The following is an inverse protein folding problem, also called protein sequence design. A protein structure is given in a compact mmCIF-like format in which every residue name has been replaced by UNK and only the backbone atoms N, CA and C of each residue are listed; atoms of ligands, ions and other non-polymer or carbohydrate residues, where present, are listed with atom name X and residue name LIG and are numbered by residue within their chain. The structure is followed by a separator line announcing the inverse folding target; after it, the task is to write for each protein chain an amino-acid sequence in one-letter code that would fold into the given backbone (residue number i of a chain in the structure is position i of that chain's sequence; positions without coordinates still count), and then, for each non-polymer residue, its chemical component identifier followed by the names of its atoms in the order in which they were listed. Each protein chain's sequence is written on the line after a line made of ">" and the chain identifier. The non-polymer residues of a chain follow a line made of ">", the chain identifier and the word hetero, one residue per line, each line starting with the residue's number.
data_IF_028574701035
#
_entry.id   IF_028574701035
#
_cell.length_a   1.000
_cell.length_b   1.000
_cell.length_c   1.000
_cell.angle_alpha   90.00
_cell.angle_beta   90.00
_cell.angle_gamma   90.00
#
_symmetry.space_group_name_H-M   'P 1'
#
loop_
_entity.id
_entity.type
_entity.pdbx_description
1 polymer ?
#
# COMPACT_ATOMS: atom_id res chain seq x y z
N UNK A 1 73.83 11.32 -29.39
CA UNK A 1 74.13 10.17 -28.57
C UNK A 1 72.85 10.36 -27.46
N UNK A 2 72.00 9.05 -27.79
CA UNK A 2 72.52 7.54 -27.16
C UNK A 2 72.62 7.96 -25.61
N UNK A 3 71.50 6.78 -24.73
CA UNK A 3 70.58 5.65 -24.73
C UNK A 3 69.70 5.93 -23.79
N UNK A 4 68.65 5.67 -23.88
CA UNK A 4 68.01 4.04 -23.70
C UNK A 4 67.98 2.95 -22.35
N UNK A 5 67.00 2.54 -21.82
CA UNK A 5 65.63 1.88 -21.44
C UNK A 5 66.07 1.34 -20.25
N UNK A 6 64.85 0.95 -19.51
CA UNK A 6 63.34 0.86 -20.02
C UNK A 6 62.11 0.67 -18.89
N UNK A 7 60.99 0.52 -19.21
CA UNK A 7 59.47 0.44 -18.43
C UNK A 7 59.69 -0.99 -17.66
N UNK A 8 58.40 -1.29 -17.09
CA UNK A 8 57.28 -2.22 -16.81
C UNK A 8 56.29 -1.32 -16.71
N UNK A 9 55.33 -2.35 -17.36
CA UNK A 9 53.80 -2.62 -16.77
C UNK A 9 53.21 -2.59 -15.65
N UNK A 10 52.06 -1.69 -14.94
CA UNK A 10 50.78 -3.26 -14.56
C UNK A 10 49.72 -2.39 -15.05
N UNK A 11 48.95 -3.25 -15.36
CA UNK A 11 47.77 -3.58 -15.78
C UNK A 11 46.48 -3.27 -14.54
N UNK A 12 45.49 -2.98 -14.89
CA UNK A 12 44.16 -3.30 -14.37
C UNK A 12 43.70 -1.92 -13.16
N UNK A 13 42.38 -1.30 -13.69
CA UNK A 13 41.08 -1.78 -13.78
C UNK A 13 40.39 -0.69 -13.36
N UNK A 14 39.28 -0.95 -14.36
CA UNK A 14 37.85 -0.63 -13.98
C UNK A 14 37.71 -0.12 -12.38
N UNK A 15 36.77 0.29 -12.14
CA UNK A 15 36.11 1.13 -11.24
C UNK A 15 35.29 2.65 -11.53
N UNK A 16 34.30 2.93 -12.51
CA UNK A 16 33.01 2.29 -12.17
C UNK A 16 32.60 3.52 -11.12
N UNK A 17 32.89 4.20 -10.99
CA UNK A 17 31.74 5.40 -10.41
C UNK A 17 30.43 5.31 -10.63
N UNK A 18 29.77 4.38 -10.24
CA UNK A 18 28.36 4.13 -10.07
C UNK A 18 28.00 5.20 -8.94
N UNK A 19 27.94 6.31 -9.45
CA UNK A 19 26.62 7.60 -8.67
C UNK A 19 25.90 6.28 -8.67
N UNK A 20 25.86 5.99 -7.16
CA UNK A 20 24.69 5.66 -6.67
C UNK A 20 23.36 6.33 -6.41
N UNK A 21 22.44 6.91 -7.85
CA UNK A 21 21.70 7.51 -7.38
C UNK A 21 21.13 6.95 -6.23
N UNK A 22 21.09 7.71 -5.25
CA UNK A 22 19.94 7.36 -4.15
C UNK A 22 19.20 7.72 -4.51
N UNK A 23 17.99 6.81 -5.43
CA UNK A 23 16.41 7.37 -5.35
C UNK A 23 15.92 7.29 -4.24
N UNK A 24 16.26 8.33 -3.23
CA UNK A 24 15.49 8.85 -2.84
C UNK A 24 13.72 9.01 -3.27
N UNK A 25 13.41 8.65 -3.81
CA UNK A 25 12.13 7.93 -4.22
C UNK A 25 10.94 7.95 -3.24
N UNK A 26 10.17 9.75 -3.07
CA UNK A 26 10.39 9.54 -1.85
C UNK A 26 8.80 8.77 -1.71
N UNK A 27 9.32 8.00 -0.80
CA UNK A 27 7.99 6.61 -0.16
C UNK A 27 6.84 7.22 0.43
N UNK A 28 5.85 6.99 -0.45
CA UNK A 28 4.73 7.64 -0.28
C UNK A 28 4.08 6.25 0.68
N UNK A 29 4.46 5.70 1.62
CA UNK A 29 3.64 5.41 2.87
C UNK A 29 3.22 5.72 3.55
N UNK A 30 1.77 5.00 4.34
CA UNK A 30 1.01 5.68 4.98
C UNK A 30 0.80 4.46 6.20
N UNK A 31 1.41 4.42 7.32
CA UNK A 31 1.23 3.05 7.89
C UNK A 31 0.35 3.55 9.42
N UNK A 32 -0.70 2.67 8.96
CA UNK A 32 -1.75 3.48 10.43
C UNK A 32 -2.13 2.27 11.16
N UNK A 33 -1.25 1.29 11.60
CA UNK A 33 -1.47 -0.07 11.94
C UNK A 33 -2.02 0.27 14.02
N UNK A 34 -3.18 -0.65 14.26
CA UNK A 34 -3.22 -0.46 15.32
C UNK A 34 -4.18 0.68 16.00
N UNK A 35 -4.56 1.60 15.02
CA UNK A 35 -5.69 2.99 15.33
C UNK A 35 -6.83 2.68 15.67
N UNK A 36 -6.98 1.87 16.11
CA UNK A 36 -8.38 1.45 16.71
C UNK A 36 -9.40 2.34 17.51
N UNK A 37 -8.65 3.03 18.43
CA UNK A 37 -9.25 4.18 19.04
C UNK A 37 -9.35 5.42 18.21
N UNK A 38 -9.32 5.98 16.81
CA UNK A 38 -9.56 6.39 15.85
C UNK A 38 -11.63 6.43 15.70
N UNK A 39 -11.99 7.66 15.68
CA UNK A 39 -13.57 7.83 15.49
C UNK A 39 -13.96 7.29 14.31
N UNK A 40 -15.16 6.98 13.82
CA UNK A 40 -15.57 6.98 12.45
C UNK A 40 -15.73 8.02 12.02
N UNK A 41 -15.82 9.53 12.62
CA UNK A 41 -15.68 10.43 11.77
C UNK A 41 -14.27 10.76 10.65
N UNK A 42 -13.41 10.70 11.65
CA UNK A 42 -11.72 10.81 11.18
C UNK A 42 -11.94 9.74 9.72
N UNK A 43 -12.12 9.08 9.82
CA UNK A 43 -12.29 8.04 8.36
C UNK A 43 -13.22 8.28 8.03
N UNK A 44 -14.27 8.81 7.76
CA UNK A 44 -14.86 8.93 6.55
C UNK A 44 -14.67 10.47 5.95
N UNK A 45 -13.96 11.78 7.42
CA UNK A 45 -13.28 12.50 6.37
C UNK A 45 -12.39 12.44 5.34
N UNK A 46 -11.59 11.23 5.74
CA UNK A 46 -10.46 10.51 4.22
C UNK A 46 -10.90 10.78 3.18
N UNK A 47 -11.83 10.20 3.28
CA UNK A 47 -13.19 9.87 1.72
C UNK A 47 -13.14 10.92 0.97
N UNK A 48 -13.50 12.12 2.01
CA UNK A 48 -13.85 13.52 1.45
C UNK A 48 -12.78 14.41 0.78
N UNK A 49 -11.50 14.24 1.37
CA UNK A 49 -10.00 14.98 0.80
C UNK A 49 -10.11 14.78 -0.49
N UNK A 50 -9.79 15.55 -1.60
CA UNK A 50 -9.71 15.74 -2.90
C UNK A 50 -8.20 15.21 -2.58
N UNK A 51 -7.85 14.38 -3.19
CA UNK A 51 -6.44 14.02 -3.88
C UNK A 51 -5.27 13.02 -2.89
N UNK A 52 -6.70 12.56 -1.42
CA UNK A 52 -6.11 11.81 -0.85
C UNK A 52 -5.17 10.85 -1.53
N UNK A 53 -4.16 10.37 -0.96
CA UNK A 53 -3.56 8.77 -1.51
C UNK A 53 -2.98 9.14 -3.20
N UNK A 54 -2.89 10.20 -3.85
CA UNK A 54 -2.80 9.92 -5.06
C UNK A 54 -1.56 8.87 -5.68
N UNK A 55 -0.42 9.98 -4.68
CA UNK A 55 0.73 8.78 -4.79
C UNK A 55 1.65 8.04 -3.73
N UNK A 56 0.72 7.34 -3.22
CA UNK A 56 0.64 6.23 -1.99
C UNK A 56 1.04 5.22 -2.71
N UNK A 57 2.02 4.70 -2.70
CA UNK A 57 2.80 3.20 -3.19
C UNK A 57 2.16 2.13 -2.00
N UNK A 58 2.40 2.16 -0.58
CA UNK A 58 2.27 1.34 0.82
C UNK A 58 1.06 2.11 1.64
N UNK A 59 -0.17 1.57 1.77
CA UNK A 59 -0.30 1.36 2.84
C UNK A 59 -0.93 0.40 3.91
N UNK A 60 -1.03 0.73 5.11
CA UNK A 60 -1.04 -0.54 6.18
C UNK A 60 -2.19 -0.03 7.52
N UNK A 61 -3.33 -0.75 7.69
CA UNK A 61 -3.95 -0.09 8.39
C UNK A 61 -4.48 -1.57 9.28
N UNK A 62 -3.18 -1.91 9.79
CA UNK A 62 -3.60 -3.46 10.40
C UNK A 62 -4.52 -3.32 11.69
N UNK A 63 -5.21 -4.32 12.16
CA UNK A 63 -6.00 -4.15 13.14
C UNK A 63 -6.75 -2.91 13.95
N UNK A 64 -6.54 -1.84 12.59
CA UNK A 64 -7.88 -0.89 12.82
C UNK A 64 -9.09 -0.59 13.05
N UNK A 65 -9.95 -1.62 11.96
CA UNK A 65 -11.13 -1.96 12.54
C UNK A 65 -11.17 -4.10 12.78
N UNK A 66 -10.55 -3.90 14.17
CA UNK A 66 -10.93 -5.32 14.77
C UNK A 66 -12.05 -4.97 15.69
N UNK A 67 -12.37 -6.16 16.64
CA UNK A 67 -13.86 -5.78 17.36
C UNK A 67 -13.30 -4.88 18.30
N UNK A 68 -12.28 -4.02 18.61
CA UNK A 68 -12.35 -2.80 20.00
C UNK A 68 -12.39 -1.33 19.14
N UNK A 69 -12.78 -1.61 17.61
CA UNK A 69 -12.09 -0.52 17.09
C UNK A 69 -13.81 0.70 17.08
N UNK A 70 -13.10 1.75 17.63
CA UNK A 70 -13.93 3.12 17.79
C UNK A 70 -14.55 3.56 16.32
N UNK A 71 -13.80 3.11 15.35
CA UNK A 71 -13.89 3.36 13.54
C UNK A 71 -14.20 3.12 12.83
N UNK A 72 -15.01 1.52 13.47
CA UNK A 72 -15.14 0.85 11.97
C UNK A 72 -16.66 1.51 10.79
N UNK A 73 -17.19 1.93 11.08
CA UNK A 73 -18.47 2.67 11.02
C UNK A 73 -17.77 3.53 9.76
N UNK A 74 -16.77 4.37 10.36
CA UNK A 74 -16.33 5.44 9.13
C UNK A 74 -15.08 4.68 8.43
N UNK A 75 -15.03 3.62 7.84
CA UNK A 75 -13.90 2.89 7.37
C UNK A 75 -14.30 2.76 5.85
N UNK A 76 -15.36 3.33 5.25
CA UNK A 76 -16.27 3.31 3.85
C UNK A 76 -15.40 4.87 3.36
N UNK A 77 -15.17 5.61 4.10
CA UNK A 77 -14.67 6.81 3.61
C UNK A 77 -12.77 6.71 3.59
N UNK A 78 -12.20 5.85 4.01
CA UNK A 78 -10.70 5.26 3.85
C UNK A 78 -11.01 4.20 2.70
N UNK A 79 -11.60 3.75 2.46
CA UNK A 79 -11.58 2.52 1.11
C UNK A 79 -12.19 3.23 0.02
N UNK A 80 -12.93 4.25 0.13
CA UNK A 80 -13.37 5.34 -1.33
C UNK A 80 -11.63 5.75 -1.52
N UNK A 81 -11.23 6.74 -0.48
CA UNK A 81 -10.11 6.87 -0.78
C UNK A 81 -9.26 5.70 -1.33
N UNK A 82 -8.95 4.80 -0.97
CA UNK A 82 -8.33 3.58 -1.38
C UNK A 82 -8.63 3.49 -3.40
N UNK A 83 -9.72 3.48 -3.22
CA UNK A 83 -10.02 2.90 -4.74
C UNK A 83 -9.54 3.52 -5.31
N UNK A 84 -9.12 4.82 -4.95
CA UNK A 84 -8.77 6.15 -6.10
C UNK A 84 -6.86 5.90 -6.32
N UNK A 85 -6.34 4.70 -5.35
CA UNK A 85 -5.11 4.73 -5.00
C UNK A 85 -4.38 4.26 -6.64
N UNK A 86 -4.38 4.72 -7.40
CA UNK A 86 -3.49 4.26 -8.89
C UNK A 86 -1.98 4.14 -8.91
N UNK A 87 -1.42 4.32 -7.68
CA UNK A 87 0.25 3.75 -7.84
C UNK A 87 0.28 3.12 -6.32
N UNK A 88 -0.80 2.42 -6.31
CA UNK A 88 -0.69 1.54 -4.58
C UNK A 88 -0.04 0.18 -4.69
N UNK A 89 1.64 -0.25 -4.70
CA UNK A 89 1.90 -1.09 -4.99
C UNK A 89 1.95 -2.40 -3.29
N UNK A 90 1.50 -1.57 -2.36
CA UNK A 90 1.44 -3.01 -0.96
C UNK A 90 -0.17 -2.44 -0.68
N UNK A 91 -0.85 -3.11 0.19
CA UNK A 91 -2.01 -2.53 0.95
C UNK A 91 -2.24 -3.92 1.84
N UNK A 92 -2.03 -4.18 2.92
CA UNK A 92 -2.02 -4.04 4.28
C UNK A 92 -3.53 -3.81 5.02
N UNK A 93 -4.40 -4.74 5.37
CA UNK A 93 -5.93 -4.69 5.86
C UNK A 93 -5.67 -5.79 7.19
N UNK A 94 -4.75 -6.51 7.27
CA UNK A 94 -4.91 -7.61 8.35
C UNK A 94 -5.82 -7.39 9.69
N UNK A 95 -6.45 -8.09 10.03
CA UNK A 95 -7.32 -8.09 11.43
C UNK A 95 -8.38 -7.17 11.23
N UNK A 96 -8.76 -6.79 9.78
CA UNK A 96 -9.89 -5.19 10.14
C UNK A 96 -11.66 -6.06 10.10
N UNK A 97 -11.87 -7.14 10.54
CA UNK A 97 -13.07 -7.64 10.70
C UNK A 97 -14.17 -6.76 10.88
N UNK A 98 -14.30 -5.81 11.64
CA UNK A 98 -15.36 -5.65 11.98
C UNK A 98 -15.53 -3.88 10.68
N UNK A 99 -15.15 -4.47 8.99
CA UNK A 99 -14.85 -3.24 8.25
C UNK A 99 -16.65 -3.57 7.99
N UNK A 100 -17.69 -2.64 7.65
CA UNK A 100 -18.80 -2.91 7.23
C UNK A 100 -18.87 -3.30 5.94
N UNK A 101 -20.21 -3.89 5.60
CA UNK A 101 -19.86 -4.74 3.75
C UNK A 101 -20.39 -3.49 3.15
N UNK A 102 -20.65 -2.51 3.27
CA UNK A 102 -21.14 -1.62 2.20
C UNK A 102 -19.25 -1.04 2.06
N UNK A 103 -19.21 -0.81 3.60
CA UNK A 103 -17.09 -0.21 2.91
C UNK A 103 -16.46 -1.02 1.79
N UNK A 104 -16.18 -2.30 2.12
CA UNK A 104 -15.63 -3.28 0.68
C UNK A 104 -16.52 -2.95 -0.57
N UNK A 105 -17.52 -3.22 -0.78
CA UNK A 105 -18.33 -2.54 -1.82
C UNK A 105 -17.90 -1.64 -2.26
N UNK A 106 -16.98 -0.42 -1.91
CA UNK A 106 -16.63 0.82 -2.40
C UNK A 106 -15.66 0.26 -3.17
N UNK A 107 -14.37 -0.69 -3.01
CA UNK A 107 -13.81 -1.16 -3.63
C UNK A 107 -13.55 -1.40 -4.99
N UNK A 108 -15.49 -1.87 -5.60
CA UNK A 108 -15.88 -2.48 -6.63
C UNK A 108 -14.60 -1.60 -7.68
N UNK A 109 -14.86 -0.71 -7.20
CA UNK A 109 -14.49 0.48 -8.39
C UNK A 109 -13.10 0.71 -8.44
N UNK A 110 -12.20 0.09 -7.69
CA UNK A 110 -10.42 -0.09 -7.80
C UNK A 110 -10.12 0.10 -8.57
N UNK A 111 -8.92 0.82 -8.99
CA UNK A 111 -8.18 0.25 -10.23
C UNK A 111 -6.57 0.41 -9.66
N UNK A 112 -6.08 -0.76 -8.88
CA UNK A 112 -4.76 -1.05 -8.23
C UNK A 112 -4.05 -2.38 -9.17
N UNK A 113 -3.54 -0.95 -10.13
CA UNK A 113 -3.12 -1.81 -11.52
C UNK A 113 -1.48 -2.28 -11.19
N UNK A 114 -0.91 -1.66 -9.89
CA UNK A 114 0.32 -1.64 -9.73
C UNK A 114 -0.05 -2.44 -8.28
N UNK A 115 -0.64 -3.06 -7.89
CA UNK A 115 -0.65 -3.55 -6.39
C UNK A 115 0.48 -4.99 -6.98
N UNK A 116 1.26 -5.24 -5.40
CA UNK A 116 1.97 -6.73 -5.76
C UNK A 116 1.68 -7.27 -4.92
N UNK A 117 1.25 -6.77 -3.41
CA UNK A 117 0.89 -7.17 -2.63
C UNK A 117 -0.33 -6.49 -1.34
N UNK A 118 -1.06 -7.82 -1.10
CA UNK A 118 -2.12 -7.62 -0.18
C UNK A 118 -2.40 -8.64 0.69
N UNK A 119 -2.34 -7.76 1.80
CA UNK A 119 -2.86 -8.85 3.03
C UNK A 119 -4.16 -8.02 4.08
N UNK A 120 -4.75 -9.66 3.16
CA UNK A 120 -6.81 -9.42 4.20
C UNK A 120 -7.04 -10.30 4.77
N UNK A 121 -5.72 -10.91 5.77
CA UNK A 121 -6.04 -12.09 6.43
C UNK A 121 -7.02 -11.80 7.90
N UNK A 122 -7.59 -12.44 8.37
CA UNK A 122 -8.64 -12.41 9.07
C UNK A 122 -9.72 -11.42 8.99
N UNK A 123 -10.24 -10.38 7.79
CA UNK A 123 -10.77 -9.66 7.84
C UNK A 123 -12.36 -9.92 7.40
N UNK A 124 -12.60 -11.11 7.18
CA UNK A 124 -13.57 -12.35 6.39
C UNK A 124 -13.63 -13.36 7.18
N UNK A 125 -13.28 -13.54 9.07
CA UNK A 125 -13.64 -14.54 9.49
C UNK A 125 -15.07 -14.61 9.89
N UNK A 126 -15.41 -15.25 10.49
CA UNK A 126 -16.77 -15.90 11.56
C UNK A 126 -17.50 -14.65 12.21
N UNK A 127 -16.37 -13.76 12.49
CA UNK A 127 -16.71 -12.53 13.76
C UNK A 127 -16.68 -11.28 12.88
N UNK A 128 -17.15 -11.33 11.51
CA UNK A 128 -16.65 -10.40 10.33
C UNK A 128 -18.09 -10.07 10.19
N UNK A 129 -17.94 -8.19 10.08
CA UNK A 129 -19.57 -7.91 9.41
C UNK A 129 -19.33 -7.43 8.05
N UNK A 130 -18.01 -7.32 7.51
CA UNK A 130 -18.08 -7.58 6.07
C UNK A 130 -18.09 -8.45 5.21
N UNK A 131 -18.56 -9.77 4.90
CA UNK A 131 -18.44 -10.99 4.64
C UNK A 131 -19.56 -10.46 3.56
N UNK A 132 -20.80 -9.94 3.51
CA UNK A 132 -21.43 -9.73 2.21
C UNK A 132 -20.73 -8.70 1.13
N UNK A 133 -19.99 -7.75 1.75
CA UNK A 133 -18.93 -7.05 1.23
C UNK A 133 -17.68 -7.19 0.56
N UNK A 134 -17.45 -8.82 0.56
CA UNK A 134 -16.19 -9.21 -0.09
C UNK A 134 -15.92 -9.26 -1.70
N UNK A 135 -17.03 -9.48 -2.15
CA UNK A 135 -17.03 -9.39 -3.56
C UNK A 135 -16.47 -7.99 -4.54
N UNK A 136 -16.94 -6.76 -3.92
CA UNK A 136 -16.13 -5.45 -3.97
C UNK A 136 -14.91 -5.68 -3.73
N UNK A 137 -14.60 -6.22 -2.75
CA UNK A 137 -12.58 -6.41 -2.56
C UNK A 137 -12.28 -7.80 -3.87
N UNK A 138 -12.85 -8.50 -3.99
CA UNK A 138 -12.62 -9.79 -4.86
C UNK A 138 -12.46 -9.21 -6.48
N UNK A 139 -13.38 -8.24 -6.53
CA UNK A 139 -13.41 -7.38 -7.74
C UNK A 139 -12.15 -6.24 -8.43
N UNK A 140 -11.65 -5.89 -7.22
CA UNK A 140 -10.68 -5.07 -7.22
C UNK A 140 -9.51 -5.45 -7.48
N UNK A 141 -9.25 -6.51 -6.94
CA UNK A 141 -8.01 -7.90 -6.45
C UNK A 141 -8.12 -8.38 -7.55
N UNK A 142 -9.48 -9.14 -8.78
CA UNK A 142 -9.66 -9.73 -9.82
C UNK A 142 -8.71 -8.75 -11.25
N UNK A 143 -8.82 -7.37 -10.98
CA UNK A 143 -8.14 -6.57 -12.19
C UNK A 143 -6.44 -6.44 -11.54
N UNK A 144 -6.09 -7.32 -10.52
CA UNK A 144 -4.49 -6.70 -10.52
C UNK A 144 -3.52 -7.68 -10.55
N UNK A 145 -2.88 -7.10 -12.22
CA UNK A 145 -2.17 -8.65 -12.67
C UNK A 145 -0.88 -8.56 -12.03
N UNK A 146 -0.03 -7.78 -11.13
CA UNK A 146 0.84 -8.47 -10.47
C UNK A 146 0.85 -8.56 -9.19
N UNK A 147 -0.40 -8.41 -8.52
CA UNK A 147 -0.65 -9.78 -7.07
C UNK A 147 0.02 -10.98 -7.19
N UNK A 148 0.78 -11.19 -5.79
CA UNK A 148 1.63 -12.39 -5.62
C UNK A 148 0.76 -13.16 -4.60
#
# INVERSE_FOLDING_TARGET
>A
MSRSFPNPKIHQSFEGERTVKREEESREELILDLCRDVPAAVWQQLGEAPGAFQKLRKASFRSCFNERSKGAEGAGGLLFALSRCQLLQELNMRDCSQVPAAAWQLLATARWEQLRKADFTLCFNQRSKGVEGAEGLLLALSRCRQLQ
#
